data_IF_157100589513
#
_entry.id   IF_157100589513
#
_cell.length_a   1.000
_cell.length_b   1.000
_cell.length_c   1.000
_cell.angle_alpha   90.00
_cell.angle_beta   90.00
_cell.angle_gamma   90.00
#
_symmetry.space_group_name_H-M   'P 1'
#
loop_
_entity.id
_entity.type
_entity.pdbx_description
1 polymer ?
#
# COMPACT_ATOMS: atom_id res chain seq x y z
N UNK A 1 -53.05 9.61 -47.22
CA UNK A 1 -52.16 10.17 -46.50
C UNK A 1 -52.54 9.99 -45.29
N UNK A 2 -51.39 9.35 -44.45
CA UNK A 2 -51.37 10.00 -43.39
C UNK A 2 -50.09 8.75 -42.85
N UNK A 3 -49.22 9.51 -41.96
CA UNK A 3 -47.53 8.80 -42.06
C UNK A 3 -47.53 7.85 -40.80
N UNK A 4 -46.83 6.59 -40.74
CA UNK A 4 -46.80 6.07 -40.03
C UNK A 4 -45.25 6.68 -38.94
N UNK A 5 -44.86 6.43 -38.45
CA UNK A 5 -43.51 7.46 -37.73
C UNK A 5 -43.65 6.47 -36.89
N UNK A 6 -42.36 5.88 -35.90
CA UNK A 6 -42.23 5.36 -35.25
C UNK A 6 -41.77 6.07 -33.74
N UNK A 7 -42.38 5.38 -32.45
CA UNK A 7 -42.09 5.95 -31.35
C UNK A 7 -40.40 5.68 -30.70
N UNK A 8 -39.57 6.64 -30.85
CA UNK A 8 -38.04 5.96 -29.66
C UNK A 8 -38.66 5.58 -27.96
N UNK A 9 -37.29 4.40 -28.52
CA UNK A 9 -37.17 3.63 -26.80
C UNK A 9 -36.24 4.45 -26.25
N UNK A 10 -36.95 4.92 -25.13
CA UNK A 10 -36.57 5.44 -24.30
C UNK A 10 -36.23 4.48 -23.40
N UNK A 11 -34.85 4.10 -23.15
CA UNK A 11 -34.11 2.99 -22.21
C UNK A 11 -34.87 3.47 -20.59
N UNK A 12 -35.64 2.89 -20.15
CA UNK A 12 -36.02 2.68 -18.72
C UNK A 12 -34.83 2.46 -18.27
N UNK A 13 -34.67 3.34 -17.17
CA UNK A 13 -33.59 3.49 -15.70
C UNK A 13 -34.49 2.64 -15.11
N UNK A 14 -34.67 1.64 -14.99
CA UNK A 14 -35.21 0.70 -13.38
C UNK A 14 -34.17 0.59 -12.52
N UNK A 15 -34.40 1.97 -11.61
CA UNK A 15 -34.13 1.96 -10.45
C UNK A 15 -34.58 0.45 -9.62
N UNK A 16 -33.59 -0.66 -9.53
CA UNK A 16 -34.92 -1.77 -8.37
C UNK A 16 -34.03 -0.94 -7.00
N UNK A 17 -35.64 -0.72 -6.45
CA UNK A 17 -35.50 -0.04 -4.84
C UNK A 17 -35.23 -1.45 -4.05
N UNK A 18 -34.03 -1.64 -3.31
CA UNK A 18 -34.06 -2.05 -2.07
C UNK A 18 -33.93 -0.85 -0.67
N UNK A 19 -34.61 -0.68 -0.21
CA UNK A 19 -34.66 -0.25 0.89
C UNK A 19 -33.86 1.14 0.84
N UNK A 20 -34.63 2.43 0.54
CA UNK A 20 -34.81 3.40 1.39
C UNK A 20 -33.21 4.13 1.14
N UNK A 21 -32.30 4.03 0.16
CA UNK A 21 -31.42 5.73 -0.11
C UNK A 21 -31.28 5.37 -2.00
N UNK A 22 -31.30 6.38 -1.78
CA UNK A 22 -30.34 6.95 -3.39
C UNK A 22 -28.80 6.62 -2.86
N UNK A 23 -28.59 5.36 -3.30
CA UNK A 23 -27.13 5.57 -3.35
C UNK A 23 -26.69 6.42 -4.92
N UNK A 24 -25.84 7.43 -4.30
CA UNK A 24 -25.13 7.78 -4.67
C UNK A 24 -24.57 7.27 -6.22
N UNK A 25 -23.82 7.56 -7.15
CA UNK A 25 -23.87 7.29 -8.09
C UNK A 25 -21.72 7.03 -7.48
N UNK A 26 -21.18 5.68 -7.82
CA UNK A 26 -20.14 6.32 -7.07
C UNK A 26 -18.23 7.61 -7.91
N UNK A 27 -18.59 8.44 -7.55
CA UNK A 27 -17.35 8.93 -7.51
C UNK A 27 -16.40 9.15 -7.22
N UNK A 28 -15.13 9.24 -8.62
CA UNK A 28 -13.73 9.38 -8.19
C UNK A 28 -13.70 10.78 -7.99
N UNK A 29 -12.78 10.19 -6.54
CA UNK A 29 -12.18 11.58 -5.66
C UNK A 29 -10.34 11.51 -5.56
N UNK A 30 -9.77 10.72 -6.11
CA UNK A 30 -8.62 11.11 -6.09
C UNK A 30 -7.40 9.71 -6.87
N UNK A 31 -6.59 10.16 -8.11
CA UNK A 31 -5.67 9.73 -8.25
C UNK A 31 -4.14 9.40 -7.61
N UNK A 32 -3.62 8.56 -7.00
CA UNK A 32 -2.68 8.54 -6.21
C UNK A 32 -1.56 7.70 -7.41
N UNK A 33 -0.23 7.90 -7.00
CA UNK A 33 1.23 7.32 -7.74
C UNK A 33 0.42 5.98 -8.41
N UNK A 34 0.22 4.66 -7.57
CA UNK A 34 -0.56 3.64 -7.82
C UNK A 34 -1.47 3.20 -7.25
N UNK A 35 -3.11 4.16 -7.24
CA UNK A 35 -3.97 3.91 -6.96
C UNK A 35 -5.13 4.80 -6.93
N UNK A 36 -6.81 4.35 -7.29
CA UNK A 36 -7.48 4.83 -7.96
C UNK A 36 -8.60 5.10 -6.31
N UNK A 37 -9.08 5.82 -6.05
CA UNK A 37 -9.95 6.40 -4.71
C UNK A 37 -10.95 6.60 -5.72
N UNK A 38 -12.19 6.14 -5.21
CA UNK A 38 -13.91 6.18 -5.60
C UNK A 38 -14.53 6.49 -4.11
N UNK A 39 -15.66 7.52 -3.96
CA UNK A 39 -16.49 7.60 -2.73
C UNK A 39 -17.60 7.05 -3.10
N UNK A 40 -18.25 6.22 -2.62
CA UNK A 40 -19.12 5.43 -2.77
C UNK A 40 -20.35 5.46 -1.00
N UNK A 41 -20.98 6.31 -1.33
CA UNK A 41 -22.37 6.77 -0.65
C UNK A 41 -21.54 8.13 0.20
N UNK A 42 -21.89 8.34 1.61
CA UNK A 42 -21.60 8.96 2.50
C UNK A 42 -20.32 8.37 3.78
N UNK A 43 -20.37 7.01 3.93
CA UNK A 43 -19.55 6.48 4.74
C UNK A 43 -18.91 5.22 4.19
N UNK A 44 -18.49 4.90 2.74
CA UNK A 44 -17.61 4.00 2.04
C UNK A 44 -16.66 4.56 1.05
N UNK A 45 -15.15 3.74 1.03
CA UNK A 45 -14.40 4.46 0.06
C UNK A 45 -14.11 2.82 -1.08
N UNK A 46 -14.46 2.86 -1.96
CA UNK A 46 -13.28 1.93 -3.08
C UNK A 46 -12.22 1.86 -3.21
N UNK A 47 -11.87 1.54 -2.91
CA UNK A 47 -9.76 1.39 -3.01
C UNK A 47 -9.73 0.43 -4.13
N UNK A 48 -8.72 1.08 -5.58
CA UNK A 48 -8.28 -0.07 -6.60
C UNK A 48 -7.09 0.67 -6.72
N UNK A 49 -6.00 -1.20 -6.05
CA UNK A 49 -5.06 -0.49 -6.84
C UNK A 49 -4.69 -0.94 -8.24
N UNK A 50 -3.81 0.24 -8.61
CA UNK A 50 -3.41 -0.18 -9.75
C UNK A 50 -1.91 -0.73 -10.24
N UNK A 51 -2.04 -1.54 -12.01
CA UNK A 51 -0.73 -2.12 -12.14
C UNK A 51 0.45 -0.85 -12.27
N UNK A 52 0.30 -0.11 -11.63
CA UNK A 52 1.25 0.93 -12.49
C UNK A 52 2.73 0.77 -11.70
N UNK A 53 4.27 1.46 -11.94
CA UNK A 53 5.10 1.29 -11.11
C UNK A 53 5.88 2.28 -11.24
N UNK A 54 6.19 2.73 -10.10
CA UNK A 54 6.93 3.96 -10.38
C UNK A 54 8.80 3.37 -10.02
N UNK A 55 9.48 4.01 -10.29
CA UNK A 55 11.01 3.70 -10.17
C UNK A 55 11.56 5.38 -10.07
N UNK A 56 12.56 5.64 -8.99
CA UNK A 56 12.77 6.78 -8.86
C UNK A 56 11.79 8.36 -8.84
N UNK A 57 11.10 8.04 -8.22
CA UNK A 57 9.73 9.36 -8.09
C UNK A 57 9.15 9.09 -9.60
N UNK A 58 9.48 8.31 -10.47
CA UNK A 58 8.72 8.51 -11.90
C UNK A 58 7.76 7.16 -12.34
N UNK A 59 6.83 7.57 -12.21
CA UNK A 59 5.51 6.31 -13.07
C UNK A 59 5.81 6.09 -14.59
N UNK A 60 6.20 4.87 -14.38
CA UNK A 60 6.56 3.90 -15.48
C UNK A 60 5.54 4.18 -16.79
N UNK A 61 5.40 3.80 -18.19
CA UNK A 61 4.80 4.09 -19.02
C UNK A 61 3.97 2.81 -19.18
N UNK A 62 4.74 1.70 -19.09
CA UNK A 62 4.25 -0.01 -18.56
C UNK A 62 3.68 -0.01 -17.31
N UNK A 63 2.79 -1.02 -17.50
CA UNK A 63 1.70 -1.71 -16.30
C UNK A 63 2.67 -3.03 -16.13
N UNK A 64 2.67 -3.19 -14.50
CA UNK A 64 2.76 -4.36 -14.17
C UNK A 64 1.63 -5.48 -14.15
N UNK A 65 1.55 -6.60 -15.11
CA UNK A 65 0.19 -7.33 -14.88
C UNK A 65 0.11 -7.80 -13.56
N UNK A 66 -1.03 -8.22 -12.81
CA UNK A 66 -1.71 -8.52 -11.71
C UNK A 66 -1.27 -7.82 -10.36
N UNK A 67 -0.07 -6.84 -10.34
CA UNK A 67 0.39 -6.24 -9.47
C UNK A 67 -0.50 -5.51 -8.28
N UNK A 68 -1.18 -4.87 -9.47
CA UNK A 68 -2.76 -4.18 -8.17
C UNK A 68 -3.31 -5.29 -7.24
N UNK A 69 -3.89 -6.65 -7.70
CA UNK A 69 -4.18 -7.66 -6.80
C UNK A 69 -3.15 -8.29 -6.14
N UNK A 70 -1.84 -8.20 -6.33
CA UNK A 70 -1.05 -8.98 -5.52
C UNK A 70 -0.96 -8.30 -4.48
N UNK A 71 -0.79 -7.04 -4.06
CA UNK A 71 -0.93 -5.41 -3.43
C UNK A 71 -2.07 -6.20 -2.61
N UNK A 72 -3.41 -6.10 -3.04
CA UNK A 72 -4.51 -5.65 -2.11
C UNK A 72 -4.57 -7.45 -1.82
N UNK A 73 -4.13 -8.58 -2.63
CA UNK A 73 -4.70 -9.75 -1.62
C UNK A 73 -3.34 -9.84 -0.53
N UNK A 74 -2.22 -9.23 -0.66
CA UNK A 74 -1.51 -8.80 0.66
C UNK A 74 -1.85 -8.73 1.82
N UNK A 75 -2.77 -7.08 1.32
CA UNK A 75 -3.19 -6.37 2.15
C UNK A 75 -4.38 -6.85 3.18
N UNK A 76 -5.08 -7.74 1.88
CA UNK A 76 -6.36 -8.79 2.74
C UNK A 76 -5.90 -9.57 3.90
N UNK A 77 -4.75 -10.16 3.30
CA UNK A 77 -4.05 -11.03 4.26
C UNK A 77 -3.56 -10.59 5.53
N UNK A 78 -2.84 -9.11 5.51
CA UNK A 78 -2.57 -8.59 6.96
C UNK A 78 -3.81 -8.03 7.64
N UNK A 79 -4.74 -7.63 7.08
CA UNK A 79 -6.10 -7.28 7.70
C UNK A 79 -6.80 -8.48 8.85
N UNK A 80 -6.58 -9.89 8.02
CA UNK A 80 -6.89 -10.84 8.70
C UNK A 80 -5.87 -11.65 9.90
N UNK A 81 -4.85 -11.16 9.31
CA UNK A 81 -3.74 -11.27 10.93
C UNK A 81 -4.31 -10.25 11.77
N UNK A 82 -4.60 -9.72 11.64
CA UNK A 82 -4.16 -8.36 12.61
C UNK A 82 -5.21 -7.69 12.89
N UNK A 83 -6.82 -8.16 12.67
CA UNK A 83 -7.81 -7.79 12.77
C UNK A 83 -8.51 -7.77 14.31
N UNK A 84 -7.87 -9.27 14.96
CA UNK A 84 -7.87 -9.79 16.38
C UNK A 84 -7.58 -8.05 17.48
N UNK A 85 -6.61 -7.57 17.16
CA UNK A 85 -5.79 -6.25 17.71
C UNK A 85 -5.52 -5.27 17.42
N UNK A 86 -6.20 -4.71 16.18
CA UNK A 86 -6.30 -3.87 15.29
C UNK A 86 -7.60 -3.89 14.68
N UNK A 87 -8.27 -2.61 14.74
CA UNK A 87 -9.28 -2.33 13.92
C UNK A 87 -9.05 -1.92 12.41
N UNK A 88 -9.76 -2.43 11.38
CA UNK A 88 -8.97 -1.56 10.04
C UNK A 88 -10.94 -1.41 9.18
N UNK A 89 -10.25 -0.87 8.26
CA UNK A 89 -11.53 -0.12 7.53
C UNK A 89 -11.92 -1.09 6.30
N UNK A 90 -11.50 -2.74 6.24
CA UNK A 90 -11.88 -3.30 5.34
C UNK A 90 -13.75 -4.00 5.37
N UNK A 91 -14.72 -3.80 4.12
CA UNK A 91 -15.67 -3.93 4.01
C UNK A 91 -15.74 -5.64 3.56
N UNK A 92 -15.02 -5.68 2.47
CA UNK A 92 -15.03 -6.47 1.19
C UNK A 92 -14.41 -6.28 -0.01
N UNK A 93 -13.27 -7.32 -0.18
CA UNK A 93 -12.53 -7.36 -1.74
C UNK A 93 -13.62 -8.56 -2.31
N UNK A 94 -14.56 -8.89 -2.42
CA UNK A 94 -15.44 -10.30 -2.98
C UNK A 94 -16.34 -8.97 -3.71
N UNK A 95 -16.07 -9.76 -5.67
CA UNK A 95 -16.86 -8.54 -6.56
C UNK A 95 -17.76 -8.26 -6.78
N UNK A 96 -18.77 -9.90 -5.76
CA UNK A 96 -20.25 -9.67 -5.88
C UNK A 96 -20.96 -8.18 -4.78
N UNK A 97 -19.68 -7.90 -3.77
CA UNK A 97 -19.27 -6.31 -3.02
C UNK A 97 -19.14 -5.22 -3.92
N UNK A 98 -18.73 -4.97 -4.80
CA UNK A 98 -17.93 -3.96 -5.17
C UNK A 98 -18.95 -3.43 -5.97
N UNK A 99 -19.18 -1.93 -5.76
CA UNK A 99 -19.72 -1.15 -6.64
C UNK A 99 -19.29 -1.10 -7.82
N UNK A 100 -20.61 -1.14 -9.02
CA UNK A 100 -20.19 -0.24 -10.39
C UNK A 100 -19.45 1.08 -10.30
N UNK A 101 -18.25 1.11 -10.62
CA UNK A 101 -17.46 2.74 -10.85
C UNK A 101 -17.17 2.50 -12.20
N UNK A 102 -17.90 1.82 -13.18
CA UNK A 102 -17.47 2.03 -15.03
C UNK A 102 -15.83 1.92 -15.16
N UNK A 103 -15.24 0.73 -13.74
CA UNK A 103 -13.90 0.06 -14.72
C UNK A 103 -13.92 -1.41 -15.01
N UNK A 104 -13.53 -1.39 -15.83
CA UNK A 104 -13.43 -3.46 -16.20
C UNK A 104 -12.23 -3.75 -14.94
N UNK A 105 -12.41 -5.14 -14.66
CA UNK A 105 -11.00 -5.81 -14.35
C UNK A 105 -11.01 -5.08 -12.52
N UNK A 106 -12.15 -5.45 -11.98
CA UNK A 106 -11.77 -4.92 -10.51
C UNK A 106 -11.79 -6.06 -9.20
N UNK A 107 -12.30 -7.50 -10.05
CA UNK A 107 -11.82 -8.75 -8.91
C UNK A 107 -10.43 -8.85 -8.20
N UNK A 108 -10.11 -8.80 -7.48
CA UNK A 108 -8.76 -9.62 -6.35
C UNK A 108 -8.30 -7.91 -6.39
N UNK A 109 -8.65 -7.19 -6.90
CA UNK A 109 -7.55 -5.64 -6.98
C UNK A 109 -8.01 -4.44 -6.32
N UNK A 110 -9.75 -4.45 -5.59
CA UNK A 110 -10.08 -3.45 -5.26
C UNK A 110 -10.81 -3.74 -3.65
N UNK A 111 -10.29 -3.04 -2.71
CA UNK A 111 -10.95 -3.13 -1.64
C UNK A 111 -12.27 -1.79 -1.26
N UNK A 112 -13.71 -2.44 -0.88
CA UNK A 112 -14.23 -1.47 -0.48
C UNK A 112 -14.23 -2.01 1.31
N UNK A 113 -14.47 -0.19 1.57
CA UNK A 113 -13.42 0.09 2.41
C UNK A 113 -14.88 1.14 3.48
N UNK A 114 -14.63 0.93 4.92
CA UNK A 114 -15.54 1.91 5.44
C UNK A 114 -14.29 3.42 5.62
N UNK A 115 -15.28 4.91 5.33
CA UNK A 115 -14.58 6.27 4.78
C UNK A 115 -13.96 6.16 6.37
N UNK A 116 -12.70 6.40 6.49
CA UNK A 116 -12.21 7.07 7.58
C UNK A 116 -11.76 8.54 7.83
N UNK A 117 -11.68 9.26 9.02
CA UNK A 117 -11.08 10.44 9.07
C UNK A 117 -9.45 10.34 8.72
N UNK A 118 -8.94 10.92 7.59
CA UNK A 118 -7.14 9.91 7.79
C UNK A 118 -6.73 11.35 8.97
N UNK A 119 -5.46 10.24 9.95
CA UNK A 119 -4.59 10.95 10.28
C UNK A 119 -3.34 11.53 9.36
N UNK A 120 -2.61 12.81 9.62
CA UNK A 120 -2.11 13.37 9.08
C UNK A 120 -0.26 13.17 9.04
N UNK A 121 -0.36 11.41 9.27
CA UNK A 121 0.83 10.97 9.79
C UNK A 121 1.10 9.79 8.92
N UNK A 122 2.11 9.29 8.70
CA UNK A 122 3.02 8.76 7.92
C UNK A 122 3.72 7.42 9.41
N UNK A 123 3.30 6.50 9.85
CA UNK A 123 3.88 5.55 11.09
C UNK A 123 4.83 4.51 10.28
N UNK A 124 5.54 5.23 9.84
CA UNK A 124 6.90 4.27 9.29
C UNK A 124 7.96 3.88 10.71
N UNK A 125 7.83 2.12 10.78
CA UNK A 125 8.47 1.46 11.68
C UNK A 125 9.63 0.59 10.82
N UNK A 126 10.67 0.83 11.89
CA UNK A 126 11.97 0.30 10.81
C UNK A 126 12.42 -0.56 12.04
N UNK A 127 12.84 -2.08 11.68
CA UNK A 127 13.56 -2.41 12.54
C UNK A 127 14.76 -3.44 12.20
N UNK A 128 15.27 -2.16 10.62
CA UNK A 128 16.66 -2.14 9.82
C UNK A 128 16.41 -0.91 9.65
N UNK A 129 18.09 -0.56 9.21
CA UNK A 129 18.35 1.13 9.01
C UNK A 129 18.84 0.98 7.48
N UNK A 130 17.77 1.50 6.87
CA UNK A 130 18.46 1.48 5.60
C UNK A 130 17.60 3.26 4.72
N UNK A 131 17.72 3.31 3.92
CA UNK A 131 16.80 4.59 3.34
C UNK A 131 17.29 5.37 3.94
N UNK A 132 16.24 6.57 3.73
CA UNK A 132 16.17 7.99 4.75
C UNK A 132 17.18 7.77 6.80
N UNK A 133 16.15 7.11 7.14
CA UNK A 133 16.45 6.75 8.41
C UNK A 133 18.42 6.01 8.79
N UNK A 134 18.54 5.79 7.50
CA UNK A 134 20.61 5.45 7.38
C UNK A 134 21.15 6.54 7.04
N UNK A 135 20.77 7.85 5.99
CA UNK A 135 21.37 8.90 5.62
C UNK A 135 21.09 9.54 7.09
N UNK A 136 20.19 10.05 7.95
CA UNK A 136 19.88 10.54 9.35
C UNK A 136 21.21 10.06 10.44
N UNK A 137 21.26 8.99 10.50
CA UNK A 137 22.18 8.33 11.23
C UNK A 137 23.58 7.90 11.22
N UNK A 138 24.11 8.18 9.44
CA UNK A 138 24.93 8.81 9.38
C UNK A 138 25.90 10.12 9.48
N UNK A 139 24.79 11.05 9.20
CA UNK A 139 24.59 12.62 9.90
C UNK A 139 24.99 12.81 10.71
N UNK A 140 24.13 12.17 12.40
CA UNK A 140 24.23 12.68 13.71
C UNK A 140 24.05 11.97 14.70
N UNK A 141 23.45 10.31 13.90
CA UNK A 141 23.65 8.87 14.77
C UNK A 141 22.42 8.76 15.36
N UNK A 142 21.45 9.44 15.19
CA UNK A 142 19.85 9.60 15.44
C UNK A 142 19.25 9.60 14.35
N UNK A 143 18.06 9.13 14.55
CA UNK A 143 16.71 8.58 13.52
C UNK A 143 15.26 9.28 14.05
N UNK A 144 15.20 10.67 13.53
CA UNK A 144 13.63 11.14 13.99
C UNK A 144 13.78 11.71 15.45
N UNK A 145 15.37 11.77 16.21
CA UNK A 145 15.46 11.80 17.91
C UNK A 145 15.73 10.72 18.52
N UNK A 146 15.63 9.87 18.27
CA UNK A 146 16.03 8.19 18.65
C UNK A 146 17.68 7.83 18.94
N UNK A 147 18.29 8.33 19.48
CA UNK A 147 19.29 7.67 19.10
C UNK A 147 19.92 6.41 19.31
N UNK A 148 20.70 6.08 17.99
CA UNK A 148 21.07 4.66 17.46
C UNK A 148 22.42 4.49 18.62
N UNK A 149 22.73 2.98 18.62
CA UNK A 149 23.85 2.58 19.10
C UNK A 149 25.23 3.23 17.79
N UNK A 150 26.38 2.93 18.85
CA UNK A 150 27.32 3.77 17.74
C UNK A 150 27.77 2.02 17.03
N UNK A 151 28.49 2.62 15.70
CA UNK A 151 29.31 1.34 15.06
C UNK A 151 27.70 0.62 14.26
N UNK A 152 26.55 0.89 13.63
CA UNK A 152 25.78 0.76 12.90
C UNK A 152 26.34 1.24 11.63
N UNK A 153 26.35 -0.17 10.53
CA UNK A 153 26.64 0.08 8.95
C UNK A 153 25.03 0.24 8.27
N UNK A 154 24.97 0.49 7.27
CA UNK A 154 23.94 -0.18 6.33
C UNK A 154 23.39 -1.13 6.37
N UNK A 155 21.88 -1.19 6.13
CA UNK A 155 21.44 -2.25 6.36
C UNK A 155 21.92 -3.27 8.13
N UNK A 156 22.10 -2.52 8.72
CA UNK A 156 21.84 -3.24 9.91
C UNK A 156 20.66 -3.38 10.78
N UNK A 157 19.99 -4.85 11.64
CA UNK A 157 18.96 -4.67 12.76
C UNK A 157 19.23 -3.62 13.62
N UNK A 158 18.21 -3.04 14.02
CA UNK A 158 18.33 -2.51 14.98
C UNK A 158 17.75 -3.76 16.18
N UNK A 159 18.25 -2.88 17.32
CA UNK A 159 17.93 -3.62 18.61
C UNK A 159 16.84 -4.16 18.69
N UNK A 160 15.98 -3.27 18.92
CA UNK A 160 14.62 -2.70 18.86
C UNK A 160 13.52 -2.26 17.63
N UNK A 161 12.38 -2.40 17.25
CA UNK A 161 11.86 -1.71 16.16
C UNK A 161 11.44 -0.29 16.15
N UNK A 162 11.86 0.64 16.05
CA UNK A 162 11.80 2.06 15.97
C UNK A 162 10.61 2.69 15.15
N UNK A 163 9.40 3.50 15.64
CA UNK A 163 8.53 4.53 15.08
C UNK A 163 8.94 5.15 14.84
N UNK A 164 9.49 5.96 13.29
CA UNK A 164 9.75 6.80 12.66
C UNK A 164 8.80 8.01 12.03
N UNK A 165 7.99 8.42 12.38
CA UNK A 165 6.72 9.07 11.80
C UNK A 165 7.19 10.34 10.76
N UNK A 166 6.42 10.56 9.87
CA UNK A 166 6.54 11.89 8.86
C UNK A 166 5.51 12.49 8.73
N UNK A 167 5.32 14.15 7.83
CA UNK A 167 4.25 14.31 7.86
C UNK A 167 3.77 14.30 6.54
N UNK A 168 2.88 14.22 6.12
CA UNK A 168 2.12 13.78 4.81
C UNK A 168 2.16 14.87 3.81
N UNK A 169 3.42 15.42 3.31
CA UNK A 169 3.69 16.74 2.29
C UNK A 169 2.51 16.55 1.24
N UNK A 170 1.70 17.58 1.03
CA UNK A 170 1.05 17.81 -0.17
C UNK A 170 1.76 18.41 -1.34
N UNK A 171 2.70 18.78 -1.43
CA UNK A 171 3.30 19.13 -2.19
C UNK A 171 4.91 18.50 -1.75
N UNK A 172 5.83 17.80 -2.25
CA UNK A 172 7.00 17.73 -1.83
C UNK A 172 7.51 16.44 -1.61
N UNK A 173 8.40 15.95 -0.85
CA UNK A 173 8.86 14.43 -0.12
C UNK A 173 8.25 14.85 1.27
N UNK A 174 7.95 14.11 2.09
CA UNK A 174 7.45 13.62 3.32
C UNK A 174 8.84 14.03 4.19
N UNK A 175 8.26 14.86 4.97
CA UNK A 175 9.28 15.08 6.05
C UNK A 175 9.53 14.23 7.52
N UNK A 176 10.85 13.67 7.78
CA UNK A 176 10.74 13.24 9.18
C UNK A 176 10.66 13.85 10.03
N UNK A 177 9.43 13.60 10.95
CA UNK A 177 9.92 14.11 12.32
C UNK A 177 9.56 13.29 13.56
N UNK A 178 10.09 14.20 14.91
CA UNK A 178 9.99 13.43 16.34
C UNK A 178 8.59 13.08 16.72
N UNK A 179 8.40 11.92 17.47
CA UNK A 179 7.27 11.02 17.81
C UNK A 179 6.75 12.66 18.90
N UNK A 180 7.18 13.30 19.38
CA UNK A 180 6.18 14.67 20.04
C UNK A 180 5.65 15.28 19.29
N UNK A 181 6.10 15.43 18.11
CA UNK A 181 5.76 16.34 17.02
C UNK A 181 4.79 16.09 16.15
N UNK A 182 4.56 14.63 15.83
CA UNK A 182 3.82 13.59 15.17
C UNK A 182 1.87 13.42 15.93
N UNK A 183 2.65 13.34 17.70
CA UNK A 183 1.07 13.52 18.84
C UNK A 183 0.88 14.86 18.83
N UNK A 184 1.56 15.81 18.91
CA UNK A 184 0.60 17.52 18.46
C UNK A 184 -0.27 17.16 17.84
N UNK A 185 0.18 16.91 16.23
CA UNK A 185 -0.53 16.84 15.57
C UNK A 185 -1.60 15.70 15.21
N UNK A 186 -1.26 15.15 15.38
CA UNK A 186 -2.67 12.93 15.76
C UNK A 186 -3.74 13.83 17.16
N UNK A 187 -2.90 14.47 17.90
CA UNK A 187 -3.53 14.04 19.63
C UNK A 187 -2.86 13.11 20.29
N UNK A 188 -2.60 13.20 21.41
CA UNK A 188 -1.46 12.60 22.32
C UNK A 188 -2.15 10.92 22.43
N UNK A 189 -4.03 10.97 22.66
CA UNK A 189 -4.24 9.46 22.65
C UNK A 189 -4.60 8.64 21.60
N UNK A 190 -4.65 9.23 20.69
CA UNK A 190 -4.78 8.93 19.28
C UNK A 190 -3.60 8.26 18.64
N UNK A 191 -2.04 9.09 18.85
CA UNK A 191 -0.88 9.15 18.14
C UNK A 191 -0.54 7.97 19.20
N UNK A 192 -0.76 7.63 20.38
CA UNK A 192 0.10 6.82 21.43
C UNK A 192 -0.76 5.60 20.83
N UNK A 193 -2.20 5.46 20.84
CA UNK A 193 -2.64 4.21 19.91
C UNK A 193 -2.44 3.82 18.81
N UNK A 194 -2.39 4.69 17.75
CA UNK A 194 -1.73 4.36 16.56
C UNK A 194 -0.68 3.76 16.45
N UNK A 195 0.29 4.43 17.12
CA UNK A 195 1.83 4.01 17.31
C UNK A 195 1.88 2.40 17.82
N UNK A 196 0.83 2.00 18.86
CA UNK A 196 0.72 0.75 19.53
C UNK A 196 0.33 -0.15 18.63
N UNK A 197 -0.65 0.49 17.77
CA UNK A 197 -0.83 -0.55 16.63
C UNK A 197 0.10 -0.40 15.40
N UNK A 198 1.10 0.11 14.97
CA UNK A 198 2.15 -0.12 13.88
C UNK A 198 2.72 -0.92 14.80
N UNK A 199 3.63 -0.66 15.80
CA UNK A 199 4.46 -1.50 16.44
C UNK A 199 4.46 -2.73 16.56
N UNK A 200 3.13 -3.05 17.03
CA UNK A 200 2.65 -4.25 16.74
C UNK A 200 2.72 -5.19 15.45
N UNK A 201 1.59 -4.29 15.00
CA UNK A 201 1.52 -5.02 13.54
C UNK A 201 2.81 -5.18 12.70
N UNK A 202 3.98 -4.08 12.66
CA UNK A 202 5.36 -4.51 12.56
C UNK A 202 5.66 -5.36 12.79
N UNK A 203 5.72 -5.99 14.11
CA UNK A 203 6.70 -6.60 14.91
C UNK A 203 6.02 -8.25 14.35
N UNK A 204 4.63 -8.42 14.61
CA UNK A 204 3.77 -9.56 13.76
C UNK A 204 4.19 -10.03 12.14
N UNK A 205 4.18 -9.21 11.69
CA UNK A 205 4.56 -9.07 9.95
C UNK A 205 5.69 -9.50 10.05
N UNK A 206 7.12 -8.46 10.63
CA UNK A 206 8.14 -9.23 10.42
C UNK A 206 8.74 -10.18 10.64
N UNK A 207 7.86 -11.08 12.19
CA UNK A 207 8.24 -12.04 12.26
C UNK A 207 7.71 -13.25 11.45
N UNK A 208 6.72 -12.90 11.28
CA UNK A 208 6.15 -13.69 10.04
C UNK A 208 6.24 -14.05 8.86
N UNK A 209 6.92 -13.15 8.63
CA UNK A 209 7.51 -12.71 7.02
C UNK A 209 8.94 -13.37 7.24
N UNK A 210 9.61 -13.21 7.95
CA UNK A 210 11.32 -13.75 8.31
C UNK A 210 11.30 -15.27 8.39
N UNK A 211 10.16 -16.06 9.31
CA UNK A 211 9.63 -17.58 8.72
C UNK A 211 9.68 -17.75 7.40
N UNK A 212 9.26 -17.34 6.64
CA UNK A 212 8.90 -17.55 5.11
C UNK A 212 10.11 -16.98 4.01
N UNK A 213 11.03 -16.50 5.10
CA UNK A 213 12.16 -16.00 4.02
C UNK A 213 12.03 -14.51 3.37
N UNK A 214 11.45 -13.62 4.34
CA UNK A 214 11.52 -12.50 3.58
C UNK A 214 11.44 -11.90 5.15
N UNK A 215 12.66 -11.04 4.87
CA UNK A 215 12.62 -9.54 5.80
C UNK A 215 12.05 -8.13 5.31
N UNK A 216 11.44 -7.93 6.33
CA UNK A 216 10.44 -6.72 6.51
C UNK A 216 11.53 -5.54 7.20
N UNK A 217 11.94 -4.40 6.33
CA UNK A 217 13.01 -3.89 6.52
C UNK A 217 12.33 -2.78 7.81
N UNK A 218 11.44 -2.27 6.88
CA UNK A 218 10.75 -0.51 7.51
C UNK A 218 9.07 -1.30 6.49
N UNK A 219 8.47 -0.04 7.12
CA UNK A 219 7.19 -0.34 6.33
C UNK A 219 6.56 0.89 7.03
N UNK A 220 5.44 1.58 5.83
CA UNK A 220 4.86 2.82 6.60
C UNK A 220 3.50 2.19 6.79
N UNK A 221 2.76 2.55 8.04
CA UNK A 221 1.21 2.73 8.12
C UNK A 221 0.32 3.75 8.27
N UNK A 222 -0.61 3.81 7.47
CA UNK A 222 -1.53 5.03 7.99
C UNK A 222 -2.56 4.27 8.75
N UNK A 223 -3.05 5.59 9.54
CA UNK A 223 -4.39 5.51 10.33
C UNK A 223 -5.20 6.87 10.11
N UNK A 224 -6.49 5.90 10.42
CA UNK A 224 -7.66 7.19 10.82
C UNK A 224 -8.99 7.40 11.46
N UNK A 225 -9.64 7.94 11.75
CA UNK A 225 -10.49 7.96 12.85
C UNK A 225 -12.04 7.23 12.13
N UNK A 226 -12.57 6.40 13.17
CA UNK A 226 -14.01 6.00 12.32
C UNK A 226 -14.76 6.17 13.94
N UNK A 227 -15.87 6.61 14.18
CA UNK A 227 -16.54 6.72 14.93
C UNK A 227 -15.68 7.37 16.18
N UNK A 228 -14.59 7.87 15.96
CA UNK A 228 -13.84 8.26 17.41
C UNK A 228 -12.58 7.14 17.53
N UNK A 229 -12.77 5.66 17.30
CA UNK A 229 -11.79 5.06 17.06
C UNK A 229 -10.80 4.95 15.98
N UNK A 230 -9.83 4.69 16.23
CA UNK A 230 -8.15 4.36 15.39
C UNK A 230 -8.63 2.93 14.88
N UNK A 231 -8.49 3.17 13.26
CA UNK A 231 -8.63 2.52 12.72
C UNK A 231 -7.28 2.07 11.75
N UNK A 232 -6.77 1.24 10.89
CA UNK A 232 -5.84 0.52 10.25
C UNK A 232 -6.32 0.97 8.87
N UNK A 233 -5.85 1.78 8.03
CA UNK A 233 -6.62 2.24 6.58
C UNK A 233 -5.37 2.02 5.50
N UNK A 234 -5.51 2.22 4.19
CA UNK A 234 -4.70 2.14 3.07
C UNK A 234 -4.08 0.75 2.56
N UNK A 235 -3.11 0.73 2.33
CA UNK A 235 -2.33 -0.63 2.16
C UNK A 235 -1.48 -1.66 3.12
N UNK A 236 -1.38 -2.39 3.83
CA UNK A 236 -0.86 -3.13 4.79
C UNK A 236 0.60 -3.86 4.57
N UNK A 237 1.68 -4.02 5.05
CA UNK A 237 2.82 -4.39 4.72
C UNK A 237 3.26 -5.58 3.29
N UNK A 238 2.83 -4.36 2.06
CA UNK A 238 2.85 -4.55 1.24
C UNK A 238 4.32 -4.34 0.01
N UNK A 239 4.98 -5.05 -0.51
CA UNK A 239 6.70 -4.26 -1.12
C UNK A 239 6.25 -2.75 -1.63
N UNK A 240 4.80 -2.44 -1.63
CA UNK A 240 4.94 -0.75 -1.90
C UNK A 240 4.96 -0.17 -1.09
N UNK A 241 4.08 -0.72 0.17
CA UNK A 241 4.44 0.28 1.27
C UNK A 241 5.78 -0.13 2.45
N UNK A 242 6.80 -1.28 1.97
CA UNK A 242 7.62 -1.68 2.81
C UNK A 242 8.61 -2.21 1.49
N UNK A 243 10.14 -2.24 2.53
CA UNK A 243 11.06 -2.82 2.17
C UNK A 243 11.65 -3.95 2.37
N UNK A 244 11.37 -5.15 1.36
CA UNK A 244 11.18 -6.35 1.49
C UNK A 244 12.43 -6.97 1.09
N UNK A 245 13.05 -7.58 1.91
CA UNK A 245 14.97 -8.56 1.15
C UNK A 245 14.37 -9.64 1.20
N UNK A 246 14.89 -10.56 0.67
CA UNK A 246 14.93 -12.07 0.57
C UNK A 246 16.20 -12.34 1.52
N UNK A 247 16.18 -13.05 2.74
CA UNK A 247 16.54 -13.75 4.40
C UNK A 247 18.26 -14.23 4.03
N UNK A 248 17.92 -15.00 2.55
CA UNK A 248 18.89 -15.85 2.21
C UNK A 248 20.37 -14.99 1.60
N UNK A 249 19.67 -13.85 1.32
CA UNK A 249 20.79 -12.76 0.30
C UNK A 249 20.75 -11.33 1.35
N UNK A 250 20.33 -11.58 2.58
CA UNK A 250 20.75 -10.63 3.65
C UNK A 250 22.33 -10.28 4.22
N UNK A 251 22.43 -9.32 4.03
CA UNK A 251 24.35 -8.95 4.76
C UNK A 251 24.67 -7.42 5.30
N UNK A 252 24.46 -7.16 6.39
CA UNK A 252 24.94 -5.86 6.64
C UNK A 252 25.82 -5.06 6.17
N UNK A 253 26.03 -3.82 5.75
CA UNK A 253 27.23 -2.97 4.97
C UNK A 253 27.16 -1.83 4.14
N UNK A 254 25.85 -2.70 3.23
CA UNK A 254 25.02 -1.90 2.13
C UNK A 254 24.25 -2.60 1.69
N UNK A 255 23.65 -1.97 0.20
CA UNK A 255 22.54 -2.06 -0.29
C UNK A 255 21.73 -3.43 0.02
N UNK A 256 20.63 -3.63 -0.08
CA UNK A 256 20.14 -4.62 0.20
C UNK A 256 19.23 -5.31 -1.48
N UNK A 257 19.08 -6.01 -2.03
CA UNK A 257 18.24 -6.99 -2.69
C UNK A 257 17.01 -6.74 -2.34
N UNK A 258 16.24 -5.46 -3.31
CA UNK A 258 15.04 -5.30 -3.41
C UNK A 258 13.68 -6.73 -4.36
N UNK A 259 12.82 -6.82 -3.10
CA UNK A 259 12.25 -8.59 -3.70
C UNK A 259 11.32 -7.77 -5.08
N UNK A 260 11.20 -6.55 -5.06
CA UNK A 260 9.48 -6.04 -6.08
C UNK A 260 10.12 -5.29 -7.45
N UNK A 261 11.06 -4.21 -7.18
CA UNK A 261 11.42 -3.33 -7.47
C UNK A 261 12.86 -2.93 -8.34
N UNK A 262 13.62 -4.27 -7.75
CA UNK A 262 15.19 -3.92 -7.90
C UNK A 262 15.43 -4.60 -9.11
N UNK A 263 14.40 -5.02 -10.41
CA UNK A 263 14.93 -5.88 -11.33
C UNK A 263 14.27 -4.68 -12.32
N UNK A 264 13.51 -3.88 -11.83
CA UNK A 264 12.85 -2.74 -13.23
C UNK A 264 14.00 -1.59 -12.39
N UNK A 265 14.65 -1.30 -11.53
CA UNK A 265 15.79 -0.27 -11.29
C UNK A 265 16.99 -0.79 -12.15
N UNK A 266 17.12 -1.84 -11.72
CA UNK A 266 19.07 -2.68 -12.31
C UNK A 266 18.44 -2.26 -14.07
N UNK A 267 17.48 -2.64 -14.54
CA UNK A 267 17.56 -2.64 -16.09
C UNK A 267 17.25 -1.35 -16.36
N UNK A 268 16.61 -0.25 -15.44
CA UNK A 268 16.94 1.75 -15.77
C UNK A 268 17.95 1.75 -15.55
N UNK A 269 19.18 1.22 -14.80
CA UNK A 269 20.63 1.94 -14.64
C UNK A 269 20.86 1.53 -15.70
N UNK A 270 21.37 0.42 -16.16
CA UNK A 270 21.64 -0.17 -17.20
C UNK A 270 21.39 0.53 -18.88
N UNK A 271 20.39 0.99 -18.70
CA UNK A 271 19.50 1.80 -20.12
C UNK A 271 20.16 2.64 -20.42
N UNK A 272 20.67 3.20 -19.46
CA UNK A 272 21.58 5.01 -19.74
C UNK A 272 20.52 6.29 -19.48
N UNK A 273 19.43 5.74 -18.78
CA UNK A 273 18.41 6.88 -17.99
C UNK A 273 18.76 7.37 -17.24
N UNK A 274 18.96 9.06 -17.20
CA UNK A 274 19.58 10.11 -16.13
C UNK A 274 18.30 10.30 -14.92
N UNK A 275 17.43 9.66 -14.93
CA UNK A 275 16.77 9.55 -13.84
C UNK A 275 15.49 10.82 -14.54
N UNK A 276 15.26 11.12 -15.09
CA UNK A 276 14.55 12.59 -15.45
C UNK A 276 13.39 12.04 -16.59
N UNK A 277 12.09 12.48 -16.26
CA UNK A 277 10.88 12.14 -17.40
C UNK A 277 11.15 12.72 -18.84
N UNK A 278 10.90 11.50 -19.87
CA UNK A 278 10.39 10.27 -19.94
C UNK A 278 11.08 9.42 -19.33
N UNK A 279 10.86 8.38 -18.75
CA UNK A 279 11.82 6.92 -18.65
C UNK A 279 11.42 6.46 -19.77
N UNK A 280 12.61 5.61 -20.07
CA UNK A 280 12.53 4.37 -21.19
C UNK A 280 11.32 3.34 -20.99
N UNK A 281 11.34 2.67 -22.12
CA UNK A 281 10.19 1.47 -22.33
C UNK A 281 10.53 0.60 -22.32
N UNK A 282 10.17 -0.34 -20.39
CA UNK A 282 10.34 -1.93 -20.36
C UNK A 282 10.35 -2.68 -20.89
N UNK A 283 11.56 -3.99 -21.59
CA UNK A 283 10.98 -4.66 -22.39
C UNK A 283 10.35 -5.41 -21.73
N UNK A 284 9.44 -6.72 -22.34
CA UNK A 284 8.79 -7.51 -22.00
C UNK A 284 8.93 -8.58 -21.05
N UNK A 285 10.28 -9.11 -21.31
CA UNK A 285 11.03 -9.90 -20.84
C UNK A 285 11.34 -9.54 -18.82
N UNK A 286 11.58 -8.21 -18.91
CA UNK A 286 11.45 -7.25 -17.57
C UNK A 286 10.41 -6.87 -16.89
N UNK A 287 9.30 -6.65 -17.60
CA UNK A 287 7.73 -6.63 -17.06
C UNK A 287 7.21 -7.97 -16.40
N UNK A 288 7.36 -9.22 -17.29
CA UNK A 288 7.05 -10.23 -16.34
C UNK A 288 7.98 -11.14 -15.38
N UNK A 289 9.39 -10.36 -15.70
CA UNK A 289 10.25 -10.89 -14.37
C UNK A 289 9.37 -9.89 -13.06
N UNK A 290 9.18 -8.65 -12.93
CA UNK A 290 8.75 -7.88 -12.18
C UNK A 290 7.09 -8.31 -11.50
N UNK A 291 6.33 -8.65 -12.70
CA UNK A 291 5.62 -9.85 -12.35
C UNK A 291 5.47 -10.93 -11.12
N UNK A 292 6.48 -11.78 -12.01
CA UNK A 292 6.70 -13.04 -10.77
C UNK A 292 7.16 -12.61 -9.55
N UNK A 293 7.92 -11.72 -9.58
CA UNK A 293 8.29 -11.43 -7.96
C UNK A 293 7.32 -10.62 -7.39
N UNK A 294 6.46 -9.81 -7.55
CA UNK A 294 5.42 -9.77 -6.44
C UNK A 294 4.61 -11.06 -6.75
N UNK A 295 4.54 -11.46 -7.33
CA UNK A 295 3.69 -13.06 -7.48
C UNK A 295 4.33 -13.87 -5.99
N UNK A 296 5.75 -14.01 -6.23
CA UNK A 296 6.52 -14.99 -5.21
C UNK A 296 6.09 -13.96 -4.08
N UNK A 297 6.67 -12.73 -3.42
CA UNK A 297 6.28 -12.29 -2.37
C UNK A 297 5.09 -12.42 -1.97
N UNK A 298 3.56 -12.23 -2.78
CA UNK A 298 2.64 -13.24 -2.20
C UNK A 298 2.42 -14.45 -1.72
N UNK A 299 2.78 -15.51 -2.13
CA UNK A 299 3.12 -16.63 -2.29
C UNK A 299 3.63 -16.75 -1.17
N UNK A 300 4.86 -16.44 -1.08
CA UNK A 300 5.84 -16.19 0.16
C UNK A 300 5.12 -16.00 1.72
N UNK A 301 4.91 -14.46 1.74
CA UNK A 301 4.51 -14.42 2.74
C UNK A 301 3.20 -14.22 3.28
N UNK A 302 2.04 -14.69 2.29
CA UNK A 302 0.65 -15.24 2.56
C UNK A 302 0.73 -16.73 2.92
N UNK A 303 1.38 -17.87 2.35
CA UNK A 303 1.45 -18.76 2.05
C UNK A 303 0.30 -19.48 1.38
N UNK A 304 0.00 -18.89 0.75
CA UNK A 304 -1.07 -19.10 -0.34
C UNK A 304 -0.88 -18.91 -1.76
N UNK A 305 -1.20 -20.07 -2.51
CA UNK A 305 -1.03 -19.79 -3.92
C UNK A 305 -1.73 -18.48 -4.91
N UNK A 306 -1.29 -18.13 -5.21
CA UNK A 306 -2.12 -16.25 -5.83
C UNK A 306 -2.83 -17.13 -7.18
N UNK A 307 -3.10 -17.92 -7.48
CA UNK A 307 -4.73 -18.43 -8.26
C UNK A 307 -4.95 -18.77 -7.65
N UNK A 308 -4.96 -18.99 -6.41
CA UNK A 308 -6.08 -18.99 -4.88
C UNK A 308 -6.80 -17.83 -4.95
N UNK A 309 -5.87 -16.70 -4.77
CA UNK A 309 -6.46 -15.34 -4.41
C UNK A 309 -7.71 -15.03 -5.66
N UNK A 310 -7.36 -15.01 -6.83
CA UNK A 310 -7.82 -14.90 -7.94
C UNK A 310 -9.53 -15.60 -8.06
N UNK A 311 -9.48 -16.76 -7.28
CA UNK A 311 -10.44 -17.44 -7.56
C UNK A 311 -11.17 -17.13 -6.54
N UNK A 312 -10.54 -17.00 -5.20
CA UNK A 312 -11.84 -16.27 -3.95
C UNK A 312 -12.70 -15.30 -3.92
N UNK A 313 -11.85 -14.29 -4.84
CA UNK A 313 -12.17 -12.39 -5.30
C UNK A 313 -13.44 -12.87 -6.36
N UNK A 314 -13.58 -13.23 -7.23
CA UNK A 314 -14.05 -13.82 -8.60
C UNK A 314 -15.53 -14.52 -8.42
N UNK A 315 -15.42 -15.46 -7.32
CA UNK A 315 -16.33 -16.17 -7.53
C UNK A 315 -16.47 -17.65 -8.05
#
# INVERSE_FOLDING_TARGET
>A
MLRSGPIPREREDRLRTLGGAVVSQPQHIGSGKVRELFQVGDDRLLLVASNRISAYDVVLPQEIPDKGRVLTGLSHYWFEITGSFCPNHLISVREEDLPDVGLSDLPGRAMLCRRADPIAIEFVVRGYLSGSGWKEYVASGEVCGHKLPEGLVESSQLPHPILTPATKATSGHDENITEEQAAKIAGEDVYAKAREYALKIYAKGAELARERGVIIADTKFEFGLIDGDVVLIDEVLTPDSSRFWPEDRYSPGGPQPSFDKQYVRDWLDQSGWDHNPPPPELPAEVVAATRDRYVEAYERVSGRPFEAWKKEVSG
#
